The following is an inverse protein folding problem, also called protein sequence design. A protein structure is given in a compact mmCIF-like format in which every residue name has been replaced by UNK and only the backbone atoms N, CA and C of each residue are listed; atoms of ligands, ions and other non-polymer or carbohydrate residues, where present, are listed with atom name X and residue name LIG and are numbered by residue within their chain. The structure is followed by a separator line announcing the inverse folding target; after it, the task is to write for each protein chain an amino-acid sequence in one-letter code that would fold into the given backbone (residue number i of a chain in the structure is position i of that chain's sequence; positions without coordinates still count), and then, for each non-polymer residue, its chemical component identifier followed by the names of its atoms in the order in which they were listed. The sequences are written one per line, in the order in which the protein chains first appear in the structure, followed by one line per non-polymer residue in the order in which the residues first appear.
data_IF_943923497246
#
_entry.id   IF_943923497246
#
_cell.length_a   1.000
_cell.length_b   1.000
_cell.length_c   1.000
_cell.angle_alpha   90.00
_cell.angle_beta   90.00
_cell.angle_gamma   90.00
#
_symmetry.space_group_name_H-M   'P 1'
#
loop_
_entity.id
_entity.type
_entity.pdbx_description
1 polymer ?
#
# COMPACT_ATOMS: atom_id res chain seq x y z
N UNK A 1 8.32 1.97 3.59
CA UNK A 1 10.17 1.85 3.37
C UNK A 1 10.54 1.68 2.29
N UNK A 2 11.98 1.72 2.71
CA UNK A 2 12.68 1.65 1.06
C UNK A 2 13.77 0.75 1.06
N UNK A 3 14.37 -0.34 0.20
CA UNK A 3 15.45 -1.41 0.85
C UNK A 3 16.71 -0.69 -0.38
N UNK A 4 17.72 -1.61 -0.14
CA UNK A 4 18.79 -1.29 -0.98
C UNK A 4 18.59 -1.45 -2.31
N UNK A 5 17.88 -2.39 -2.94
CA UNK A 5 17.03 -2.77 -4.28
C UNK A 5 16.55 -1.39 -4.97
N UNK A 6 15.82 -0.65 -4.17
CA UNK A 6 15.17 0.20 -4.63
C UNK A 6 13.80 -0.07 -4.77
N UNK A 7 12.95 -1.18 -4.01
CA UNK A 7 11.92 -1.35 -3.63
C UNK A 7 11.07 -0.81 -2.54
N UNK A 8 10.14 0.14 -2.84
CA UNK A 8 9.55 0.84 -1.94
C UNK A 8 8.03 0.10 -1.43
N UNK A 9 7.50 -0.14 -0.24
CA UNK A 9 6.36 -0.36 0.02
C UNK A 9 5.45 0.87 1.05
N UNK A 10 4.52 0.89 1.14
CA UNK A 10 3.73 1.34 1.89
C UNK A 10 2.47 0.32 2.28
N UNK A 11 1.77 0.67 3.72
CA UNK A 11 0.49 0.02 3.73
C UNK A 11 -0.69 0.88 4.36
N UNK A 12 -1.29 0.69 3.74
CA UNK A 12 -3.18 1.46 4.31
C UNK A 12 -4.26 0.37 4.43
N UNK A 13 -4.70 0.61 5.36
CA UNK A 13 -6.30 0.23 5.75
C UNK A 13 -7.25 -0.08 4.41
N UNK A 14 -8.06 -0.87 4.15
CA UNK A 14 -8.87 -1.31 3.28
C UNK A 14 -10.01 -2.61 3.60
N UNK A 15 -10.85 -1.79 4.09
CA UNK A 15 -11.92 -2.86 4.82
C UNK A 15 -12.58 -3.82 3.58
N UNK A 16 -12.57 -4.98 4.21
CA UNK A 16 -13.34 -5.77 3.54
C UNK A 16 -14.72 -5.95 3.81
N UNK A 17 -15.80 -7.03 2.96
CA UNK A 17 -17.28 -7.05 3.60
C UNK A 17 -17.22 -7.47 4.88
N UNK A 18 -18.56 -6.94 4.89
CA UNK A 18 -18.88 -7.63 6.59
C UNK A 18 -18.83 -8.85 6.48
N UNK A 19 -19.42 -9.86 6.21
CA UNK A 19 -19.24 -11.58 6.03
C UNK A 19 -17.59 -12.07 6.60
N UNK A 20 -17.04 -11.46 6.03
CA UNK A 20 -15.52 -11.79 6.27
C UNK A 20 -15.27 -11.59 7.18
N UNK A 21 -15.10 -10.55 7.56
CA UNK A 21 -14.75 -10.28 8.84
C UNK A 21 -15.62 -11.04 10.29
N UNK A 22 -16.67 -11.42 9.71
CA UNK A 22 -17.56 -12.26 10.96
C UNK A 22 -17.10 -13.51 10.85
N UNK A 23 -16.37 -13.93 9.55
CA UNK A 23 -15.62 -15.33 9.83
C UNK A 23 -14.08 -15.34 10.01
N UNK A 24 -13.57 -14.22 10.42
CA UNK A 24 -12.77 -13.75 10.26
C UNK A 24 -12.13 -14.83 12.58
N UNK A 25 -11.20 -15.69 12.42
CA UNK A 25 -10.98 -16.39 14.00
C UNK A 25 -10.81 -15.09 14.88
N UNK A 26 -11.24 -15.81 15.84
CA UNK A 26 -10.57 -14.55 17.40
C UNK A 26 -9.19 -15.22 17.11
N UNK A 27 -8.64 -16.33 17.09
CA UNK A 27 -7.30 -16.68 17.13
C UNK A 27 -6.81 -17.02 15.91
N UNK A 28 -5.32 -16.16 15.30
CA UNK A 28 -5.19 -15.60 13.68
C UNK A 28 -3.33 -16.27 14.46
N UNK A 29 -3.19 -16.79 12.96
CA UNK A 29 -1.79 -17.04 12.92
C UNK A 29 -1.25 -16.45 11.58
N UNK A 30 -0.11 -16.14 11.52
CA UNK A 30 0.98 -15.62 10.35
C UNK A 30 1.09 -14.00 10.73
N UNK A 31 1.40 -13.44 9.81
CA UNK A 31 2.12 -12.07 9.82
C UNK A 31 0.74 -10.80 10.16
N UNK A 32 0.43 -9.64 10.15
CA UNK A 32 -0.13 -9.20 9.92
C UNK A 32 0.34 -8.04 8.72
N UNK A 33 -0.42 -7.02 8.54
CA UNK A 33 0.15 -5.65 7.86
C UNK A 33 1.30 -5.38 7.46
N UNK A 34 1.57 -4.67 8.85
CA UNK A 34 2.94 -4.00 8.82
C UNK A 34 3.99 -5.37 9.09
N UNK A 35 4.17 -6.42 9.10
CA UNK A 35 5.02 -7.71 9.28
C UNK A 35 4.95 -7.89 7.54
N UNK A 36 4.38 -8.02 6.99
CA UNK A 36 4.10 -8.21 5.70
C UNK A 36 4.95 -7.09 4.63
N UNK A 37 4.49 -5.65 5.13
CA UNK A 37 5.49 -4.82 4.95
C UNK A 37 6.64 -4.64 5.38
N UNK A 38 7.53 -5.00 6.48
CA UNK A 38 8.28 -5.44 6.78
C UNK A 38 9.76 -6.20 5.78
N UNK A 39 8.90 -7.59 5.89
CA UNK A 39 9.40 -8.75 5.31
C UNK A 39 9.47 -8.53 3.72
N UNK A 40 8.66 -7.81 2.86
CA UNK A 40 8.89 -7.16 1.69
C UNK A 40 10.16 -6.59 1.59
N UNK A 41 10.17 -5.12 2.32
CA UNK A 41 11.25 -4.48 2.69
C UNK A 41 12.75 -5.12 3.00
N UNK A 42 12.92 -6.10 3.66
CA UNK A 42 13.81 -6.98 4.06
C UNK A 42 14.54 -7.84 2.99
N UNK A 43 13.61 -8.14 2.05
CA UNK A 43 13.96 -9.34 1.45
C UNK A 43 13.60 -9.26 -0.23
N UNK A 44 12.63 -8.54 -0.78
CA UNK A 44 12.51 -8.81 -2.36
C UNK A 44 13.52 -7.52 -2.87
N UNK A 45 13.71 -7.87 -4.11
CA UNK A 45 14.37 -7.73 -4.73
C UNK A 45 13.86 -6.81 -5.58
N UNK A 46 12.67 -6.63 -6.40
CA UNK A 46 11.82 -6.10 -7.49
C UNK A 46 10.40 -6.34 -6.35
N UNK A 47 9.35 -4.98 -6.95
CA UNK A 47 8.16 -4.80 -7.06
C UNK A 47 7.64 -6.39 -6.48
N UNK A 48 7.59 -6.58 -7.74
CA UNK A 48 6.67 -8.28 -8.05
C UNK A 48 7.13 -9.56 -7.20
N UNK A 49 8.52 -9.74 -6.78
CA UNK A 49 8.82 -10.62 -5.78
C UNK A 49 8.36 -9.89 -4.55
N UNK A 50 8.28 -9.15 -4.17
CA UNK A 50 7.45 -8.07 -3.22
C UNK A 50 5.71 -8.95 -3.37
N UNK A 51 4.97 -8.50 -4.23
CA UNK A 51 3.69 -9.16 -4.37
C UNK A 51 3.94 -10.51 -3.96
N UNK A 52 4.79 -11.58 -4.72
CA UNK A 52 4.40 -12.69 -4.37
C UNK A 52 5.32 -13.38 -3.21
N UNK A 53 5.72 -12.97 -2.59
CA UNK A 53 6.19 -12.94 -1.29
C UNK A 53 4.88 -12.58 -0.09
N UNK A 54 4.12 -11.50 -0.34
CA UNK A 54 2.92 -11.35 0.54
C UNK A 54 2.09 -12.52 0.19
N UNK A 55 1.69 -12.59 -1.03
CA UNK A 55 1.01 -14.11 -1.81
C UNK A 55 1.50 -15.64 -0.54
N UNK A 56 2.71 -15.41 -0.51
CA UNK A 56 3.82 -16.94 -0.11
C UNK A 56 3.53 -16.73 1.46
N UNK A 57 3.43 -15.49 1.94
CA UNK A 57 3.62 -15.77 3.28
C UNK A 57 2.02 -16.04 3.87
N UNK A 58 0.80 -15.06 2.86
CA UNK A 58 -0.63 -15.64 3.62
C UNK A 58 -0.72 -17.20 3.41
N UNK A 59 -0.39 -17.57 2.38
CA UNK A 59 -0.71 -19.32 2.00
C UNK A 59 -0.42 -20.12 2.87
N UNK A 60 1.27 -19.81 3.39
CA UNK A 60 1.85 -20.80 3.95
C UNK A 60 1.97 -20.57 5.73
N UNK A 61 1.33 -19.11 6.21
CA UNK A 61 1.37 -18.77 7.48
C UNK A 61 -0.14 -18.21 8.00
N UNK A 62 -0.74 -17.78 6.92
CA UNK A 62 -1.82 -17.39 7.30
C UNK A 62 -1.69 -16.16 7.33
N UNK A 63 -2.83 -15.04 7.68
CA UNK A 63 -2.96 -13.64 7.34
C UNK A 63 -3.71 -12.88 8.82
N UNK A 64 -3.48 -12.34 9.84
CA UNK A 64 -3.74 -11.89 11.04
C UNK A 64 -4.35 -10.26 10.62
N UNK A 65 -5.80 -10.31 10.49
CA UNK A 65 -6.49 -9.37 10.46
C UNK A 65 -7.73 -9.66 10.80
N UNK A 66 -8.56 -8.37 11.52
CA UNK A 66 -10.01 -7.83 11.49
C UNK A 66 -10.75 -7.65 10.11
N UNK A 67 -10.11 -6.99 9.53
CA UNK A 67 -11.26 -5.87 8.93
C UNK A 67 -9.94 -5.87 7.26
N UNK A 68 -8.82 -6.68 7.20
CA UNK A 68 -8.01 -6.38 6.14
C UNK A 68 -7.35 -5.24 5.41
N UNK A 69 -6.43 -5.13 4.71
CA UNK A 69 -5.32 -4.08 4.09
C UNK A 69 -5.20 -3.95 3.25
N UNK A 70 -4.13 -3.28 2.41
CA UNK A 70 -3.68 -3.07 1.69
C UNK A 70 -2.40 -2.60 1.10
N UNK A 71 -1.47 -2.72 0.30
CA UNK A 71 -0.07 -2.44 0.03
C UNK A 71 0.30 -2.07 -1.31
N UNK A 72 0.55 -0.53 -1.47
CA UNK A 72 1.94 -0.32 -2.34
C UNK A 72 2.73 -0.86 -2.40
N UNK A 73 3.37 -1.44 -3.61
CA UNK A 73 5.04 -1.90 -3.91
C UNK A 73 5.29 -1.59 -5.17
N UNK A 74 6.26 -0.63 -4.53
CA UNK A 74 6.99 -0.29 -6.26
C UNK A 74 8.89 -0.32 -6.11
N UNK A 75 9.39 -0.10 -7.58
CA UNK A 75 10.70 -0.02 -7.69
C UNK A 75 10.46 0.87 -8.85
N UNK A 76 11.93 1.12 -9.32
CA UNK A 76 11.95 1.82 -10.48
C UNK A 76 11.31 1.15 -12.05
N UNK A 77 10.84 -0.24 -12.03
CA UNK A 77 10.35 -0.21 -13.50
C UNK A 77 9.34 -0.83 -13.42
N UNK A 78 8.74 -0.39 -11.45
CA UNK A 78 6.81 -1.61 -11.90
C UNK A 78 6.52 -0.73 -10.70
N UNK A 79 5.14 -0.73 -10.45
CA UNK A 79 4.61 -0.78 -9.44
C UNK A 79 2.97 -1.32 -9.25
N UNK A 80 2.78 -1.94 -7.79
CA UNK A 80 1.50 -2.90 -7.87
C UNK A 80 0.41 -2.94 -6.85
N UNK A 81 -0.38 -2.71 -6.74
CA UNK A 81 -1.00 -2.64 -5.44
C UNK A 81 -1.76 -3.92 -5.44
N UNK A 82 -1.59 -4.28 -3.83
CA UNK A 82 -2.34 -5.25 -3.35
C UNK A 82 -3.20 -5.35 -2.36
N UNK A 83 -4.04 -5.94 -2.41
CA UNK A 83 -4.96 -6.12 -1.07
C UNK A 83 -5.69 -7.31 -0.53
N UNK A 84 -5.70 -7.38 0.86
CA UNK A 84 -5.12 -8.94 1.60
C UNK A 84 -6.79 -8.42 2.14
N UNK A 85 -7.54 -9.75 2.37
CA UNK A 85 -9.05 -9.65 2.66
C UNK A 85 -8.94 -10.61 4.22
N UNK A 86 -9.56 -9.76 5.33
CA UNK A 86 -10.13 -10.56 6.41
C UNK A 86 -10.39 -12.23 6.08
N UNK A 87 -10.82 -12.91 6.88
CA UNK A 87 -11.58 -13.70 6.72
C UNK A 87 -11.15 -15.34 7.54
N UNK A 88 -9.64 -15.10 6.97
CA UNK A 88 -8.96 -16.27 7.88
C UNK A 88 -8.56 -17.38 6.11
N UNK A 89 -9.08 -17.41 5.12
CA UNK A 89 -9.18 -17.48 4.15
C UNK A 89 -7.97 -17.06 3.16
N UNK A 90 -6.64 -16.82 3.36
CA UNK A 90 -5.67 -16.03 2.94
C UNK A 90 -6.16 -15.58 1.33
N UNK A 91 -7.14 -14.93 1.24
CA UNK A 91 -7.57 -14.15 -0.09
C UNK A 91 -6.89 -13.04 0.14
N UNK A 92 -6.22 -12.55 -1.41
CA UNK A 92 -5.64 -11.42 -2.21
C UNK A 92 -5.47 -11.29 -2.85
N UNK A 93 -5.46 -10.39 -3.64
CA UNK A 93 -5.31 -9.96 -5.43
C UNK A 93 -4.58 -8.54 -5.49
N UNK A 94 -3.95 -8.48 -6.85
CA UNK A 94 -3.12 -7.73 -7.18
C UNK A 94 -3.05 -7.13 -8.61
N UNK A 95 -3.07 -5.88 -8.81
CA UNK A 95 -3.27 -5.48 -10.24
C UNK A 95 -1.31 -4.51 -9.79
N UNK A 96 -0.70 -4.71 -11.18
CA UNK A 96 0.17 -3.73 -11.34
C UNK A 96 -0.31 -2.56 -12.17
N UNK A 97 -0.04 -1.33 -11.72
CA UNK A 97 0.13 -0.23 -12.46
C UNK A 97 0.84 0.09 -13.68
N UNK A 98 0.17 0.51 -15.01
CA UNK A 98 0.96 0.99 -16.18
C UNK A 98 2.04 2.55 -15.66
N UNK A 99 2.49 2.20 -16.59
CA UNK A 99 3.98 3.56 -16.33
C UNK A 99 3.48 4.58 -16.49
N UNK A 100 2.46 5.07 -16.69
CA UNK A 100 1.75 6.14 -16.97
C UNK A 100 0.53 6.57 -15.66
N UNK A 101 0.62 5.63 -14.84
CA UNK A 101 -0.57 5.64 -14.05
C UNK A 101 -0.66 6.25 -12.64
N UNK A 102 -1.38 7.26 -12.18
CA UNK A 102 -1.46 7.81 -11.17
C UNK A 102 -2.48 6.88 -10.22
N UNK A 103 -2.05 6.90 -9.01
CA UNK A 103 -2.71 5.75 -8.11
C UNK A 103 -2.98 6.24 -6.65
N UNK A 104 -3.64 6.81 -6.32
CA UNK A 104 -3.92 7.26 -4.88
C UNK A 104 -4.82 5.76 -3.57
N UNK A 105 -4.32 5.25 -3.03
CA UNK A 105 -4.68 4.09 -2.51
C UNK A 105 -5.20 4.49 -0.80
N UNK A 106 -6.84 4.56 -0.76
CA UNK A 106 -7.25 4.87 0.90
C UNK A 106 -9.03 4.57 0.38
N UNK A 107 -9.47 3.34 0.38
CA UNK A 107 -8.40 2.06 0.80
C UNK A 107 -7.89 1.77 -0.49
N UNK A 108 -7.29 0.41 -0.75
CA UNK A 108 -6.59 -0.11 -2.19
C UNK A 108 -8.13 -0.21 -2.55
N UNK A 109 -7.63 -0.33 -4.04
CA UNK A 109 -8.99 -0.70 -5.16
C UNK A 109 -8.32 -1.37 -5.75
N UNK A 110 -8.82 -2.36 -6.24
CA UNK A 110 -8.90 -3.20 -7.14
C UNK A 110 -10.15 -3.11 -8.09
N UNK A 111 -10.35 -2.84 -9.01
CA UNK A 111 -12.03 -3.32 -9.23
C UNK A 111 -11.48 -4.64 -10.45
N UNK A 112 -12.09 -4.91 -11.49
CA UNK A 112 -11.94 -5.87 -12.59
C UNK A 112 -10.93 -6.51 -12.55
N UNK A 113 -10.52 -7.75 -12.82
CA UNK A 113 -9.39 -8.82 -12.66
C UNK A 113 -9.94 -9.64 -13.85
N UNK A 114 -9.44 -9.78 -14.66
CA UNK A 114 -9.81 -10.94 -15.99
C UNK A 114 -9.48 -12.24 -15.62
N UNK A 115 -10.59 -12.57 -14.65
CA UNK A 115 -10.47 -14.06 -14.20
C UNK A 115 -10.87 -14.97 -15.19
N UNK A 116 -11.36 -14.94 -16.39
CA UNK A 116 -11.60 -16.10 -17.54
C UNK A 116 -10.54 -15.83 -18.63
N UNK A 117 -9.32 -14.73 -18.57
CA UNK A 117 -8.30 -14.97 -19.35
C UNK A 117 -6.88 -15.17 -18.11
N UNK A 118 -6.51 -16.66 -18.42
CA UNK A 118 -5.68 -16.95 -17.64
C UNK A 118 -4.19 -16.84 -17.38
N UNK A 119 -3.94 -15.87 -18.56
CA UNK A 119 -2.55 -15.51 -18.61
C UNK A 119 -2.30 -13.72 -18.55
N UNK A 120 -2.93 -13.04 -17.64
CA UNK A 120 -2.37 -11.78 -17.29
C UNK A 120 -1.81 -11.43 -16.71
N UNK A 121 -0.31 -10.88 -17.36
CA UNK A 121 0.81 -10.72 -16.11
C UNK A 121 0.59 -9.64 -15.51
N UNK A 122 -0.35 -8.75 -15.53
CA UNK A 122 -0.62 -7.61 -14.51
C UNK A 122 -1.63 -8.01 -13.60
N UNK A 123 -2.03 -9.18 -13.32
CA UNK A 123 -2.98 -9.36 -11.82
C UNK A 123 -2.28 -10.73 -11.75
N UNK A 124 -2.52 -10.81 -10.33
CA UNK A 124 -1.76 -11.71 -9.03
C UNK A 124 -2.62 -12.14 -8.39
N UNK A 125 -3.37 -13.54 -7.78
CA UNK A 125 -4.24 -13.20 -7.08
C UNK A 125 -4.65 -15.13 -6.00
N UNK A 126 -4.78 -15.05 -4.97
CA UNK A 126 -5.02 -16.40 -4.65
C UNK A 126 -5.58 -17.35 -5.18
N UNK A 127 -5.11 -18.66 -4.94
CA UNK A 127 -5.75 -19.37 -6.19
C UNK A 127 -6.89 -20.01 -5.92
N UNK A 128 -7.65 -19.43 -4.60
CA UNK A 128 -8.99 -19.90 -4.31
C UNK A 128 -9.73 -18.35 -4.31
N UNK A 129 -9.30 -17.06 -4.81
CA UNK A 129 -10.33 -15.91 -5.03
C UNK A 129 -11.44 -15.89 -5.63
N UNK A 130 -11.46 -16.49 -6.84
CA UNK A 130 -12.92 -17.28 -7.66
C UNK A 130 -13.42 -17.95 -6.80
N UNK A 131 -13.20 -19.09 -7.10
CA UNK A 131 -13.88 -20.38 -6.53
C UNK A 131 -14.54 -20.24 -4.94
N UNK A 132 -13.58 -19.51 -4.36
CA UNK A 132 -14.25 -18.89 -2.35
C UNK A 132 -15.23 -18.20 -2.91
N UNK A 133 -15.55 -17.12 -3.78
CA UNK A 133 -16.63 -15.88 -4.47
C UNK A 133 -17.74 -16.92 -4.50
N UNK A 134 -17.46 -18.04 -5.42
CA UNK A 134 -18.45 -18.61 -5.84
C UNK A 134 -19.36 -19.62 -5.19
N UNK A 135 -18.62 -19.79 -4.43
CA UNK A 135 -18.84 -20.95 -3.05
C UNK A 135 -19.77 -20.32 -1.99
N UNK A 136 -19.40 -19.03 -1.87
CA UNK A 136 -19.63 -17.66 -1.13
C UNK A 136 -21.27 -17.62 -1.97
N UNK A 137 -21.49 -17.90 -3.33
CA UNK A 137 -22.56 -17.26 -3.72
C UNK A 137 -22.59 -15.33 -4.17
N UNK A 138 -21.52 -14.95 -3.74
CA UNK A 138 -21.18 -13.36 -3.77
C UNK A 138 -20.88 -13.01 -5.85
N UNK A 139 -20.29 -14.69 -6.47
CA UNK A 139 -19.94 -14.31 -7.89
C UNK A 139 -20.41 -15.15 -8.39
N UNK A 140 -21.38 -14.93 -9.80
CA UNK A 140 -21.67 -16.38 -10.82
C UNK A 140 -20.84 -16.40 -11.43
N UNK A 141 -19.96 -17.41 -11.85
CA UNK A 141 -18.74 -17.27 -12.98
C UNK A 141 -19.20 -17.78 -14.40
N UNK A 142 -20.71 -16.96 -14.63
CA UNK A 142 -20.99 -17.71 -16.23
C UNK A 142 -19.61 -16.34 -17.08
N UNK A 143 -19.65 -16.92 -18.01
CA UNK A 143 -18.98 -16.17 -19.47
C UNK A 143 -19.50 -14.91 -19.26
N UNK A 144 -18.30 -13.99 -19.02
CA UNK A 144 -18.52 -12.29 -19.32
C UNK A 144 -18.98 -11.72 -17.73
N UNK A 145 -19.07 -12.17 -17.12
CA UNK A 145 -19.53 -11.58 -15.51
C UNK A 145 -18.23 -10.96 -15.51
N UNK A 146 -18.17 -9.85 -15.35
CA UNK A 146 -17.13 -8.95 -14.55
C UNK A 146 -16.28 -9.83 -13.18
N UNK A 147 -15.47 -9.89 -12.90
CA UNK A 147 -14.82 -10.08 -11.61
C UNK A 147 -14.62 -9.25 -10.93
N UNK A 148 -15.28 -8.46 -10.43
CA UNK A 148 -15.08 -6.45 -9.68
C UNK A 148 -14.65 -7.18 -8.01
N UNK A 149 -12.99 -7.11 -7.75
CA UNK A 149 -12.93 -7.36 -6.73
C UNK A 149 -13.28 -6.55 -5.80
N UNK A 150 -13.67 -5.27 -5.82
CA UNK A 150 -14.22 -4.34 -4.69
C UNK A 150 -15.46 -5.01 -4.15
N UNK A 151 -16.63 -5.22 -5.23
CA UNK A 151 -17.72 -5.14 -4.89
C UNK A 151 -18.04 -6.63 -4.48
N UNK A 152 -17.46 -7.83 -4.89
CA UNK A 152 -17.48 -8.88 -4.30
C UNK A 152 -16.58 -8.85 -2.76
N UNK A 153 -15.35 -8.33 -2.46
CA UNK A 153 -14.39 -8.50 -1.30
C UNK A 153 -14.58 -7.29 -0.73
N UNK A 154 -14.53 -6.33 -1.13
CA UNK A 154 -14.36 -4.81 -0.30
C UNK A 154 -15.81 -4.89 0.36
N UNK A 155 -15.87 -3.73 1.03
CA UNK A 155 -17.09 -2.80 1.89
C UNK A 155 -17.78 -2.58 1.25
N UNK A 156 -18.19 -2.77 -0.15
CA UNK A 156 -19.28 -2.00 -0.83
C UNK A 156 -19.32 -0.67 -1.31
N UNK A 157 -18.80 0.40 -0.51
CA UNK A 157 -18.19 2.20 -0.35
C UNK A 157 -17.28 2.32 -1.71
N UNK A 158 -17.69 3.07 -2.29
CA UNK A 158 -17.31 3.82 -3.46
C UNK A 158 -15.91 4.34 -2.98
N UNK A 159 -14.42 4.48 -3.75
CA UNK A 159 -13.13 5.18 -3.69
C UNK A 159 -13.88 6.94 -2.98
N UNK A 160 -13.10 6.62 -1.86
CA UNK A 160 -13.33 8.17 -1.32
C UNK A 160 -13.18 9.08 -2.05
N UNK A 161 -13.34 10.05 -2.20
CA UNK A 161 -13.54 11.31 -3.15
C UNK A 161 -12.56 12.26 -2.85
N UNK A 162 -11.28 12.30 -2.11
CA UNK A 162 -10.63 12.75 -1.83
C UNK A 162 -9.10 12.00 -2.87
N UNK A 163 -9.29 10.87 -2.43
CA UNK A 163 -8.88 9.83 -3.49
C UNK A 163 -8.84 10.15 -4.96
N UNK A 164 -9.55 10.40 -5.88
CA UNK A 164 -10.08 10.81 -6.46
C UNK A 164 -9.60 12.25 -7.12
N UNK A 165 -10.05 12.94 -6.03
CA UNK A 165 -9.59 14.74 -6.75
C UNK A 165 -7.80 14.49 -6.46
N UNK A 166 -7.47 13.97 -5.46
CA UNK A 166 -5.87 13.61 -5.88
C UNK A 166 -4.90 13.10 -7.10
N UNK A 167 -6.24 12.13 -7.48
CA UNK A 167 -5.18 11.15 -8.81
C UNK A 167 -5.92 12.45 -9.70
N UNK A 168 -6.49 13.21 -9.47
CA UNK A 168 -6.97 14.76 -11.03
C UNK A 168 -5.95 15.24 -10.98
N UNK A 169 -6.09 16.25 -9.19
CA UNK A 169 -4.86 17.32 -9.25
C UNK A 169 -3.27 16.67 -10.34
N UNK A 170 -2.99 15.71 -9.44
CA UNK A 170 -1.66 14.82 -9.81
C UNK A 170 -1.64 14.86 -11.17
N UNK A 171 -2.76 14.18 -11.86
CA UNK A 171 -2.85 14.29 -13.17
C UNK A 171 -2.36 15.67 -14.04
N UNK A 172 -3.09 16.84 -13.45
CA UNK A 172 -2.93 18.07 -14.28
C UNK A 172 -1.67 18.27 -14.19
N UNK A 173 -0.91 18.56 -12.72
CA UNK A 173 0.58 18.54 -12.62
C UNK A 173 1.40 17.82 -13.15
N UNK A 174 0.95 16.42 -13.10
CA UNK A 174 2.26 15.77 -14.66
C UNK A 174 1.58 16.60 -15.82
N UNK A 175 0.65 16.91 -16.00
CA UNK A 175 0.52 17.50 -17.55
C UNK A 175 1.17 18.64 -18.20
N UNK A 176 2.06 19.60 -16.35
CA UNK A 176 2.27 21.01 -17.07
C UNK A 176 3.59 20.67 -17.07
N UNK A 177 4.13 19.72 -16.44
CA UNK A 177 5.51 19.13 -16.35
C UNK A 177 6.29 17.90 -16.93
N UNK A 178 5.28 17.74 -17.79
CA UNK A 178 5.50 15.97 -18.45
C UNK A 178 5.64 14.89 -17.22
N UNK A 179 5.51 14.99 -16.18
CA UNK A 179 5.69 13.60 -15.30
C UNK A 179 5.43 14.67 -13.45
N UNK A 180 5.02 13.42 -13.06
CA UNK A 180 5.61 13.97 -11.10
C UNK A 180 6.50 14.21 -11.08
N UNK A 181 6.48 15.31 -10.44
CA UNK A 181 7.90 15.95 -8.97
C UNK A 181 7.61 15.15 -7.87
N UNK A 182 8.79 15.17 -7.18
CA UNK A 182 8.86 15.20 -6.24
C UNK A 182 8.76 16.92 -5.05
N UNK A 183 8.70 17.65 -5.55
CA UNK A 183 7.72 18.93 -4.89
C UNK A 183 6.32 18.36 -4.85
N UNK A 184 5.65 18.22 -6.17
CA UNK A 184 4.44 17.56 -6.48
C UNK A 184 3.93 16.49 -5.38
N UNK A 185 4.90 15.42 -5.19
CA UNK A 185 4.17 14.18 -4.42
C UNK A 185 4.70 14.97 -2.46
N UNK A 186 5.49 15.61 -2.35
CA UNK A 186 5.49 16.59 -0.90
C UNK A 186 4.42 17.16 -0.89
N UNK A 187 3.65 17.89 -1.94
CA UNK A 187 2.86 18.85 -1.75
C UNK A 187 1.73 17.94 -1.47
N UNK A 188 1.17 16.79 -2.34
CA UNK A 188 0.22 16.04 -2.25
C UNK A 188 0.07 15.12 -0.74
N UNK A 189 1.58 15.16 -0.45
CA UNK A 189 1.46 14.13 1.48
C UNK A 189 1.48 15.62 2.17
N UNK A 190 1.57 16.75 2.18
CA UNK A 190 1.06 18.06 2.83
C UNK A 190 -0.14 18.20 2.50
N UNK A 191 -0.73 18.04 1.81
CA UNK A 191 -2.57 18.46 1.75
C UNK A 191 -3.30 18.31 2.49
N UNK A 192 -3.34 19.48 3.61
CA UNK A 192 -4.32 19.31 4.37
C UNK A 192 -5.52 18.42 4.18
N UNK A 193 -6.50 18.55 2.77
CA UNK A 193 -8.01 18.15 2.69
C UNK A 193 -7.42 16.30 2.56
N UNK A 194 -6.55 16.12 2.44
CA UNK A 194 -6.26 14.51 2.38
C UNK A 194 -5.39 13.92 3.90
N UNK A 195 -4.53 14.90 4.32
CA UNK A 195 -3.56 14.01 5.59
C UNK A 195 -4.11 14.67 6.55
N UNK A 196 -4.71 15.55 7.01
CA UNK A 196 -5.34 16.13 8.32
C UNK A 196 -4.60 16.19 9.23
N UNK A 197 -4.96 16.51 10.38
CA UNK A 197 -3.90 16.65 11.41
C UNK A 197 -3.25 15.27 12.22
N UNK A 198 -3.85 14.41 12.30
CA UNK A 198 -3.72 12.88 12.36
C UNK A 198 -2.82 12.15 12.09
N UNK A 199 -2.07 12.52 10.77
CA UNK A 199 -1.46 12.02 9.73
C UNK A 199 0.26 11.63 10.82
N UNK A 200 0.75 10.46 10.95
CA UNK A 200 1.43 10.37 11.69
C UNK A 200 2.61 10.63 11.34
N UNK A 201 3.30 10.90 10.14
CA UNK A 201 4.06 10.72 9.03
C UNK A 201 3.87 10.67 7.43
N UNK A 202 4.97 11.34 6.87
CA UNK A 202 5.12 11.39 5.32
C UNK A 202 6.26 11.10 5.05
N UNK A 203 5.90 10.18 3.75
CA UNK A 203 7.38 9.71 3.19
C UNK A 203 7.12 9.93 1.47
N UNK A 204 8.12 10.78 0.69
CA UNK A 204 8.36 10.71 -0.62
C UNK A 204 9.48 9.63 -1.24
N UNK A 205 9.28 9.04 -1.55
CA UNK A 205 10.49 7.85 -2.28
C UNK A 205 10.53 8.35 -3.86
N UNK A 206 11.59 8.56 -4.48
CA UNK A 206 12.18 9.11 -5.84
C UNK A 206 12.31 7.54 -6.46
N UNK A 207 11.54 6.77 -7.51
CA UNK A 207 11.77 5.62 -7.86
C UNK A 207 12.77 5.73 -9.00
N UNK A 208 14.03 5.67 -8.97
CA UNK A 208 14.86 6.06 -10.10
C UNK A 208 16.19 4.93 -9.60
N UNK A 209 17.29 4.75 -10.57
CA UNK A 209 18.75 4.04 -10.55
C UNK A 209 19.88 4.92 -10.32
N UNK A 210 19.88 5.57 -8.93
CA UNK A 210 21.09 6.08 -9.20
C UNK A 210 22.42 5.79 -9.51
N UNK A 211 23.15 6.32 -9.53
CA UNK A 211 24.63 5.74 -10.34
C UNK A 211 25.29 5.23 -8.98
N UNK A 212 24.98 5.60 -8.04
CA UNK A 212 25.41 4.82 -6.65
C UNK A 212 24.31 3.91 -5.96
N UNK A 213 23.86 2.94 -5.73
CA UNK A 213 23.21 2.77 -4.87
C UNK A 213 22.67 2.81 -3.59
N UNK A 214 23.66 3.98 -2.96
CA UNK A 214 23.86 4.42 -1.41
C UNK A 214 23.43 5.59 -1.75
N UNK A 215 22.81 6.26 -2.78
CA UNK A 215 22.64 8.06 -3.26
C UNK A 215 20.82 7.50 -3.68
N UNK A 216 20.27 5.90 -2.89
CA UNK A 216 19.06 5.76 -3.02
C UNK A 216 18.14 6.89 -1.76
N UNK A 217 17.30 6.91 -1.53
CA UNK A 217 16.58 7.75 -0.35
C UNK A 217 15.64 8.20 -0.63
N UNK A 218 15.14 7.89 0.62
CA UNK A 218 13.64 8.49 1.09
C UNK A 218 13.37 10.31 1.78
N UNK A 219 12.52 10.80 1.39
CA UNK A 219 12.23 12.16 1.73
C UNK A 219 11.38 11.93 3.53
N UNK A 220 11.40 12.19 4.49
CA UNK A 220 11.12 12.01 5.68
C UNK A 220 10.32 12.91 6.29
N UNK A 221 9.30 13.03 6.26
CA UNK A 221 8.72 14.21 7.66
C UNK A 221 8.00 13.04 8.56
N UNK A 222 8.22 14.11 9.47
CA UNK A 222 7.59 13.40 11.10
C UNK A 222 5.97 13.96 11.46
N UNK A 223 5.53 13.18 12.46
CA UNK A 223 4.04 14.02 13.03
C UNK A 223 3.81 15.07 12.68
N UNK A 224 2.91 15.69 12.27
CA UNK A 224 2.19 17.02 11.26
C UNK A 224 2.91 17.12 10.54
N UNK A 225 3.10 15.89 9.12
CA UNK A 225 3.19 16.54 7.96
C UNK A 225 2.95 17.52 6.80
N UNK A 226 1.76 18.10 7.00
CA UNK A 226 1.32 19.82 6.72
C UNK A 226 2.45 20.44 7.33
N UNK A 227 2.95 20.47 8.41
CA UNK A 227 3.54 21.69 8.89
C UNK A 227 5.44 21.34 9.25
N UNK A 228 6.01 20.02 9.34
CA UNK A 228 7.00 19.76 9.71
C UNK A 228 8.07 19.73 8.05
N UNK A 229 9.33 19.83 8.18
CA UNK A 229 10.18 19.63 7.13
C UNK A 229 10.37 18.54 6.58
N UNK A 230 10.45 17.94 5.24
CA UNK A 230 10.71 16.49 4.56
C UNK A 230 12.63 17.02 4.91
N UNK A 231 12.84 16.01 5.54
CA UNK A 231 14.47 15.67 5.21
C UNK A 231 14.89 14.09 4.18
N UNK A 232 16.07 14.41 3.93
CA UNK A 232 16.65 13.41 3.00
C UNK A 232 17.05 11.89 3.68
N UNK A 233 17.02 10.89 4.11
CA UNK A 233 17.60 10.30 4.13
C UNK A 233 18.44 8.99 3.46
N UNK A 234 19.29 8.33 3.24
CA UNK A 234 20.37 7.82 1.80
C UNK A 234 20.18 6.56 2.30
N UNK A 235 20.19 5.41 1.61
CA UNK A 235 20.88 4.58 2.09
C UNK A 235 22.28 4.09 2.76
N UNK A 236 22.93 5.05 2.22
CA UNK A 236 24.48 5.24 2.15
C UNK A 236 24.87 5.68 3.42
N UNK A 237 23.93 6.44 4.56
CA UNK A 237 24.03 7.14 5.69
C UNK A 237 24.58 6.06 6.23
N UNK A 238 25.94 6.19 7.31
CA UNK A 238 26.20 5.13 8.51
C UNK A 238 25.98 5.85 9.78
N UNK A 239 24.89 6.65 9.61
CA UNK A 239 24.38 7.10 11.27
C UNK A 239 23.18 7.90 10.92
N UNK A 240 22.19 8.06 11.55
CA UNK A 240 21.28 8.38 11.61
C UNK A 240 21.24 9.38 13.00
N UNK A 241 20.68 10.76 12.79
CA UNK A 241 20.16 11.93 13.63
C UNK A 241 20.14 10.89 14.85
N UNK A 242 20.76 11.55 16.37
CA UNK A 242 19.86 10.64 17.41
C UNK A 242 17.96 11.21 18.00
N UNK A 243 17.75 12.07 17.13
CA UNK A 243 16.49 11.93 17.46
C UNK A 243 15.87 11.09 16.61
N UNK A 244 16.20 10.45 15.67
CA UNK A 244 15.37 9.27 14.73
C UNK A 244 15.94 7.84 15.51
N UNK A 245 16.81 7.72 16.27
CA UNK A 245 16.95 6.72 17.26
C UNK A 245 16.42 6.65 18.32
N UNK A 246 15.88 7.35 18.86
CA UNK A 246 15.08 7.34 20.44
C UNK A 246 13.63 7.08 19.52
N UNK A 247 12.65 5.99 19.92
CA UNK A 247 11.61 6.43 20.29
C UNK A 247 10.98 6.90 21.50
N UNK A 248 10.39 8.13 21.51
CA UNK A 248 9.78 8.75 22.41
C UNK A 248 8.11 8.85 22.40
N UNK A 249 7.72 8.10 23.23
CA UNK A 249 6.50 8.52 23.25
C UNK A 249 6.50 9.14 24.12
N UNK A 250 5.78 10.39 24.15
CA UNK A 250 5.12 11.15 25.06
C UNK A 250 4.40 10.59 26.39
N UNK A 251 4.87 10.65 27.19
CA UNK A 251 4.67 10.45 28.63
C UNK A 251 3.37 12.13 28.65
N UNK A 252 2.87 11.67 29.97
CA UNK A 252 1.72 12.35 30.13
C UNK A 252 2.07 13.86 30.67
N UNK A 253 4.06 13.58 31.56
CA UNK A 253 4.40 14.73 31.89
C UNK A 253 5.40 15.28 30.87
N UNK A 254 5.86 15.25 29.73
CA UNK A 254 6.10 15.23 28.15
C UNK A 254 5.31 15.84 27.55
N UNK A 255 4.12 15.67 27.35
CA UNK A 255 2.73 16.24 26.51
C UNK A 255 2.23 17.64 27.33
N UNK A 256 2.72 17.79 27.99
CA UNK A 256 2.68 18.70 28.92
C UNK A 256 3.68 19.75 28.78
N UNK A 257 4.27 19.51 28.26
CA UNK A 257 5.72 20.78 27.91
C UNK A 257 5.27 21.36 26.53
N UNK A 258 4.74 21.03 25.85
CA UNK A 258 4.18 21.02 24.07
C UNK A 258 3.17 21.47 24.18
N UNK A 259 2.17 22.05 24.86
CA UNK A 259 1.16 21.94 24.99
C UNK A 259 0.80 23.50 25.27
#
# INVERSE_FOLDING_TARGET
GLNEYGVAVRDIWSSSRQELKDMTPMTQTGPNYSDLARIVIERAKTAREGVLLIGYLIAEYGYSTYGGNSHIIADPDEAWVVIEFAGGQGLWAAERLGPDSIRASRPGYINEIPVHNAAHDDYLYSHNLVSFAVSQGWYDAKEGTPFNVNDIYGDGKHRWDGVQWIEEEMAKRAAQSEKVTIEDMMWAVRCEKLTGDTAGYGQVVPLYNPRHPQLRHLWHTRVGAIAAPFVPVYMGCETVPEEFREHRYLTDSESSRFS
#
